data_IF_555489668116
#
_entry.id   IF_555489668116
#
_cell.length_a   1.000
_cell.length_b   1.000
_cell.length_c   1.000
_cell.angle_alpha   90.00
_cell.angle_beta   90.00
_cell.angle_gamma   90.00
#
_symmetry.space_group_name_H-M   'P 1'
#
loop_
_entity.id
_entity.type
_entity.pdbx_description
1 polymer ?
#
# COMPACT_ATOMS: atom_id res chain seq x y z
N UNK A 1 2.58 17.87 -3.53
CA UNK A 1 3.78 17.34 -2.91
C UNK A 1 4.75 18.43 -1.39
N UNK A 2 6.16 18.10 -0.81
CA UNK A 2 6.26 18.51 0.18
C UNK A 2 7.81 19.44 -0.08
N UNK A 3 8.32 20.28 0.55
CA UNK A 3 9.75 20.92 -0.17
C UNK A 3 10.89 20.20 -0.19
N UNK A 4 11.15 18.70 0.28
CA UNK A 4 11.55 17.90 -0.54
C UNK A 4 11.45 17.53 -2.19
N UNK A 5 10.03 17.54 -2.84
CA UNK A 5 9.69 17.23 -4.01
C UNK A 5 9.72 18.06 -4.92
N UNK A 6 10.02 17.68 -5.96
CA UNK A 6 9.76 18.26 -7.26
C UNK A 6 8.67 18.88 -7.42
N UNK A 7 8.94 20.17 -8.50
CA UNK A 7 7.39 20.68 -8.64
C UNK A 7 6.25 20.14 -9.20
N UNK A 8 6.78 19.38 -10.01
CA UNK A 8 5.54 17.83 -10.62
C UNK A 8 4.98 17.07 -9.62
N UNK A 9 5.18 16.47 -8.50
CA UNK A 9 4.77 16.41 -7.63
C UNK A 9 3.82 16.76 -6.62
N UNK A 10 3.41 18.26 -7.16
CA UNK A 10 3.01 19.42 -6.33
C UNK A 10 1.54 18.89 -7.04
N UNK A 11 0.49 18.82 -6.11
CA UNK A 11 -1.07 18.31 -6.32
C UNK A 11 -2.04 19.33 -5.64
N UNK A 12 -3.14 19.22 -6.33
CA UNK A 12 -4.62 19.61 -5.07
C UNK A 12 -4.73 18.53 -4.45
N UNK A 13 -5.63 19.40 -3.26
CA UNK A 13 -6.16 18.29 -2.21
C UNK A 13 -7.87 18.60 -2.57
N UNK A 14 -8.59 17.48 -3.32
CA UNK A 14 -9.28 17.52 -4.61
C UNK A 14 -11.35 17.41 -3.74
N UNK A 15 -10.87 16.75 -2.37
CA UNK A 15 -11.96 16.21 -2.01
C UNK A 15 -11.91 16.34 -0.35
N UNK A 16 -13.09 16.76 -0.03
CA UNK A 16 -13.42 16.69 1.60
C UNK A 16 -14.23 15.56 2.51
N UNK A 17 -14.19 14.70 1.77
CA UNK A 17 -14.68 13.12 1.99
C UNK A 17 -14.59 11.85 1.22
N UNK A 18 -13.57 11.83 0.48
CA UNK A 18 -13.51 10.99 -0.59
C UNK A 18 -14.54 9.92 -1.43
N UNK A 19 -15.97 10.98 -1.37
CA UNK A 19 -17.09 10.87 -2.54
C UNK A 19 -16.90 11.46 -3.34
N UNK A 20 -16.44 12.70 -3.46
CA UNK A 20 -16.65 13.90 -4.10
C UNK A 20 -15.57 14.43 -4.64
N UNK A 21 -15.26 15.09 -5.81
CA UNK A 21 -14.33 15.65 -6.27
C UNK A 21 -14.50 17.26 -6.30
N UNK A 22 -14.40 18.26 -6.23
CA UNK A 22 -14.23 19.13 -6.55
C UNK A 22 -13.43 19.48 -7.92
N UNK A 23 -14.20 19.91 -9.25
CA UNK A 23 -13.84 19.93 -10.61
C UNK A 23 -12.97 21.65 -10.75
N UNK A 24 -13.21 22.67 -9.97
CA UNK A 24 -12.82 23.75 -9.54
C UNK A 24 -11.35 23.88 -9.68
N UNK A 25 -10.87 24.64 -10.28
CA UNK A 25 -9.15 24.87 -9.65
C UNK A 25 -8.87 25.72 -8.35
N UNK A 26 -8.55 25.38 -7.12
CA UNK A 26 -7.81 26.00 -6.16
C UNK A 26 -8.84 26.81 -5.27
N UNK A 27 -9.73 25.39 -4.95
CA UNK A 27 -10.66 25.68 -3.88
C UNK A 27 -9.94 25.46 -2.63
N UNK A 28 -9.48 26.64 -1.82
CA UNK A 28 -9.03 26.28 -0.69
C UNK A 28 -10.14 26.00 0.98
N UNK A 29 -11.27 25.97 0.71
CA UNK A 29 -12.22 25.27 1.41
C UNK A 29 -11.89 23.55 1.55
N UNK A 30 -12.25 23.19 0.11
CA UNK A 30 -11.76 21.81 0.26
C UNK A 30 -10.06 21.51 0.42
N UNK A 31 -9.35 22.13 0.51
CA UNK A 31 -7.68 22.64 0.71
C UNK A 31 -8.27 22.09 2.81
N UNK A 32 -8.37 23.18 3.20
CA UNK A 32 -8.46 23.27 4.63
C UNK A 32 -9.52 21.95 5.37
N UNK A 33 -11.16 22.30 4.97
CA UNK A 33 -11.58 21.13 5.61
C UNK A 33 -11.18 19.41 5.01
N UNK A 34 -10.60 19.54 4.05
CA UNK A 34 -10.43 18.13 3.14
C UNK A 34 -9.07 17.31 3.76
N UNK A 35 -8.30 18.32 4.01
CA UNK A 35 -6.67 17.72 4.43
C UNK A 35 -6.37 18.10 5.83
N UNK A 36 -6.66 19.57 6.59
CA UNK A 36 -6.39 19.93 7.66
C UNK A 36 -7.59 19.68 8.47
N UNK A 37 -8.56 19.09 8.56
CA UNK A 37 -9.39 18.51 9.57
C UNK A 37 -8.67 17.62 10.51
N UNK A 38 -8.84 18.29 11.68
CA UNK A 38 -7.75 17.68 12.74
C UNK A 38 -7.00 15.92 12.72
N UNK A 39 -8.23 15.35 12.70
CA UNK A 39 -7.99 13.60 12.78
C UNK A 39 -7.44 13.27 11.76
N UNK A 40 -7.79 14.14 10.94
CA UNK A 40 -7.23 13.45 8.97
C UNK A 40 -5.85 14.07 9.00
N UNK A 41 -6.05 15.48 9.51
CA UNK A 41 -4.30 15.63 9.51
C UNK A 41 -3.29 15.08 10.49
N UNK A 42 -3.78 14.66 11.13
CA UNK A 42 -3.05 13.62 12.44
C UNK A 42 -2.33 12.17 11.83
N UNK A 43 -3.48 11.98 10.90
CA UNK A 43 -3.60 10.42 10.33
C UNK A 43 -2.52 11.08 9.03
N UNK A 44 -2.39 11.52 8.38
CA UNK A 44 -1.41 12.11 7.55
C UNK A 44 -0.11 12.46 7.55
N UNK A 45 0.03 12.54 8.23
CA UNK A 45 1.14 13.03 9.54
C UNK A 45 1.98 12.07 10.29
N UNK A 46 0.84 10.84 10.33
CA UNK A 46 1.70 9.24 11.20
C UNK A 46 1.79 8.77 9.81
N UNK A 47 0.56 8.28 8.86
CA UNK A 47 0.35 7.34 8.15
C UNK A 47 0.70 7.19 6.88
N UNK A 48 0.67 8.08 5.84
CA UNK A 48 0.56 8.99 4.91
C UNK A 48 2.11 10.15 4.21
N UNK A 49 2.92 9.98 5.28
CA UNK A 49 3.92 10.55 4.71
C UNK A 49 5.24 9.54 4.92
N UNK A 50 6.03 9.18 4.04
CA UNK A 50 7.33 8.47 3.63
C UNK A 50 8.59 9.23 3.13
N UNK A 51 9.28 8.45 3.75
CA UNK A 51 10.55 8.75 2.50
C UNK A 51 11.15 7.25 1.60
N UNK A 52 11.18 7.82 0.53
CA UNK A 52 11.76 6.71 -0.50
C UNK A 52 13.13 7.23 -0.82
N UNK A 53 13.66 6.17 -1.27
CA UNK A 53 15.02 6.75 -1.76
C UNK A 53 16.07 6.00 -0.33
N UNK A 54 17.32 6.42 -1.27
CA UNK A 54 18.59 6.34 0.21
C UNK A 54 19.38 7.28 0.18
N UNK A 55 20.29 7.97 1.03
CA UNK A 55 21.85 8.48 1.20
C UNK A 55 21.49 9.71 0.60
N UNK A 56 22.01 10.29 -0.12
CA UNK A 56 21.57 11.79 -0.77
C UNK A 56 20.37 12.20 -1.51
N UNK A 57 20.09 10.85 -1.88
CA UNK A 57 19.02 11.10 -3.13
C UNK A 57 17.07 10.13 -2.40
N UNK A 58 17.57 10.91 -0.89
CA UNK A 58 16.29 10.45 -0.18
C UNK A 58 15.07 11.70 -0.77
N UNK A 59 14.13 11.38 -0.90
CA UNK A 59 12.68 12.33 -0.89
C UNK A 59 11.75 12.17 -0.04
N UNK A 60 10.73 12.95 0.41
CA UNK A 60 9.86 13.25 0.80
C UNK A 60 8.64 12.69 0.23
N UNK A 61 8.11 11.95 0.48
CA UNK A 61 6.13 11.82 -0.55
C UNK A 61 5.44 11.75 0.49
N UNK A 62 4.23 12.57 -0.04
CA UNK A 62 3.31 13.05 1.10
C UNK A 62 2.12 11.82 0.00
N UNK A 63 0.79 11.06 0.16
CA UNK A 63 -0.11 10.76 -0.02
C UNK A 63 -0.81 12.25 -0.58
N UNK A 64 -1.55 11.88 -2.29
CA UNK A 64 -2.21 12.48 -2.59
C UNK A 64 -3.78 12.40 -1.87
N UNK A 65 -4.64 13.07 -2.02
CA UNK A 65 -6.20 13.25 -1.74
C UNK A 65 -6.56 11.48 -2.08
N UNK A 66 -6.65 11.33 -3.44
CA UNK A 66 -7.04 9.78 -4.26
C UNK A 66 -6.49 8.64 -3.33
N UNK A 67 -4.97 8.54 -2.82
CA UNK A 67 -4.72 7.37 -2.51
C UNK A 67 -5.52 7.60 -0.93
N UNK A 68 -4.86 8.55 -0.25
CA UNK A 68 -5.46 8.36 1.33
C UNK A 68 -7.00 8.12 1.58
N UNK A 69 -7.53 8.66 0.38
CA UNK A 69 -9.11 8.36 0.74
C UNK A 69 -9.24 6.57 0.34
N UNK A 70 -8.98 6.33 -0.92
CA UNK A 70 -8.54 5.18 -1.02
C UNK A 70 -8.23 4.01 -0.36
N UNK A 71 -6.97 4.25 0.39
CA UNK A 71 -6.40 3.35 0.90
C UNK A 71 -7.03 3.04 2.56
N UNK A 72 -7.86 4.33 2.91
CA UNK A 72 -8.55 4.24 3.95
C UNK A 72 -9.84 3.25 3.85
N UNK A 73 -10.20 3.39 2.75
CA UNK A 73 -11.64 2.66 2.74
C UNK A 73 -11.17 1.36 1.96
N UNK A 74 -9.52 0.74 1.61
CA UNK A 74 -9.37 -0.56 1.29
C UNK A 74 -8.79 -1.33 2.50
N UNK A 75 -8.45 -0.52 3.90
CA UNK A 75 -8.39 -1.33 5.55
C UNK A 75 -9.46 -1.38 5.99
N UNK A 76 -10.47 -0.40 5.64
CA UNK A 76 -12.03 -0.99 6.14
C UNK A 76 -13.05 -1.88 5.31
N UNK A 77 -12.74 -2.27 4.33
CA UNK A 77 -12.68 -3.40 3.89
C UNK A 77 -12.21 -4.56 3.79
N UNK A 78 -10.98 -4.48 4.29
CA UNK A 78 -10.13 -5.75 4.95
C UNK A 78 -10.24 -5.80 5.93
N UNK A 79 -10.76 -5.29 7.42
CA UNK A 79 -10.97 -5.44 8.68
C UNK A 79 -12.27 -6.33 8.22
N UNK A 80 -13.35 -5.72 7.28
CA UNK A 80 -14.79 -6.41 6.99
C UNK A 80 -14.59 -7.79 6.78
N UNK A 81 -13.35 -7.82 5.36
CA UNK A 81 -13.24 -9.27 4.72
C UNK A 81 -12.63 -10.66 5.75
N UNK A 82 -12.08 -9.76 6.86
CA UNK A 82 -11.87 -10.91 7.77
C UNK A 82 -12.76 -11.65 8.68
N UNK A 83 -13.77 -10.69 8.53
CA UNK A 83 -14.99 -11.87 9.27
C UNK A 83 -16.22 -11.86 8.48
N UNK A 84 -15.79 -12.37 7.09
CA UNK A 84 -16.27 -12.73 6.26
C UNK A 84 -16.28 -13.78 5.28
N UNK A 85 -16.11 -13.37 4.11
CA UNK A 85 -15.72 -14.27 2.99
C UNK A 85 -14.24 -14.65 2.57
N UNK A 86 -13.41 -13.29 2.96
CA UNK A 86 -11.86 -12.98 2.98
C UNK A 86 -12.05 -11.85 1.62
N UNK A 87 -13.20 -11.51 1.21
CA UNK A 87 -12.79 -10.56 -0.02
C UNK A 87 -12.85 -9.47 0.12
N UNK A 88 -11.07 -8.81 0.32
CA UNK A 88 -11.22 -7.40 0.42
C UNK A 88 -11.61 -6.49 -0.88
N UNK A 89 -11.96 -6.79 -1.89
CA UNK A 89 -12.52 -6.30 -3.01
C UNK A 89 -11.30 -5.68 -3.77
N UNK A 90 -11.81 -4.43 -4.90
CA UNK A 90 -10.51 -4.46 -6.15
C UNK A 90 -10.41 -2.51 -5.98
N UNK A 91 -9.30 -2.22 -6.04
CA UNK A 91 -8.79 -0.84 -6.13
C UNK A 91 -8.41 -0.83 -7.25
N UNK A 92 -8.89 0.19 -8.22
CA UNK A 92 -8.89 0.58 -9.53
C UNK A 92 -8.52 2.34 -9.50
N UNK A 93 -7.24 2.53 -9.82
CA UNK A 93 -6.74 3.98 -10.34
C UNK A 93 -6.38 4.32 -11.95
N UNK A 94 -6.12 5.28 -12.54
CA UNK A 94 -5.62 5.55 -14.22
C UNK A 94 -4.43 5.44 -13.70
N UNK A 95 -3.82 4.73 -15.22
CA UNK A 95 -2.01 4.60 -15.01
C UNK A 95 -1.40 6.16 -14.48
N UNK A 96 -0.32 5.75 -13.69
CA UNK A 96 0.27 7.21 -13.52
C UNK A 96 -0.38 7.50 -12.02
N UNK A 97 -1.42 7.31 -11.11
CA UNK A 97 -2.17 7.91 -10.37
C UNK A 97 -1.21 7.34 -8.86
N UNK A 98 -0.07 6.85 -9.23
CA UNK A 98 0.63 6.35 -7.64
C UNK A 98 0.65 5.11 -7.60
N UNK A 99 -0.64 4.02 -8.04
CA UNK A 99 -0.82 2.71 -7.18
C UNK A 99 0.20 2.04 -7.04
N UNK A 100 1.68 2.09 -7.13
CA UNK A 100 2.66 1.59 -6.24
C UNK A 100 3.06 1.98 -4.83
N UNK A 101 2.76 3.61 -4.44
CA UNK A 101 2.95 3.82 -3.49
C UNK A 101 1.65 3.20 -2.94
N UNK A 102 0.29 3.83 -3.25
CA UNK A 102 -0.93 3.41 -2.33
C UNK A 102 -0.57 1.81 -1.83
N UNK A 103 0.15 1.02 -2.37
CA UNK A 103 -0.01 -0.60 -2.07
C UNK A 103 0.84 -0.23 -0.59
N UNK A 104 1.89 0.37 -0.78
CA UNK A 104 3.28 0.58 0.23
C UNK A 104 2.25 1.59 1.14
N UNK A 105 1.09 2.66 0.81
CA UNK A 105 0.42 2.92 2.41
C UNK A 105 -0.36 1.96 3.09
N UNK A 106 -0.41 1.26 1.99
CA UNK A 106 -1.94 0.27 2.56
C UNK A 106 -1.27 -1.24 3.08
N UNK A 107 0.11 -1.36 2.76
CA UNK A 107 0.52 -2.48 3.48
C UNK A 107 1.70 -2.28 4.95
N UNK A 108 1.74 -0.84 4.77
CA UNK A 108 2.23 -0.39 5.79
C UNK A 108 0.87 -0.25 7.30
N UNK A 109 -0.53 0.30 7.00
CA UNK A 109 -1.58 0.30 7.72
C UNK A 109 -2.11 -1.25 7.88
N UNK A 110 -2.10 -1.99 6.93
CA UNK A 110 -2.27 -3.60 7.57
C UNK A 110 -1.67 -3.77 8.69
N UNK A 111 -0.21 -3.92 8.27
CA UNK A 111 0.27 -4.41 9.82
C UNK A 111 -0.29 -3.55 10.98
N UNK A 112 -0.85 -2.56 11.10
CA UNK A 112 -1.77 -2.14 12.54
C UNK A 112 -2.96 -2.16 12.32
N UNK A 113 -3.78 -2.75 11.41
CA UNK A 113 -5.08 -2.77 11.31
C UNK A 113 -5.67 -4.29 11.30
N UNK A 114 -4.71 -5.59 11.09
CA UNK A 114 -4.88 -6.95 10.85
C UNK A 114 -3.87 -7.72 12.39
N UNK A 115 -3.21 -6.83 13.47
CA UNK A 115 -1.89 -7.71 14.09
C UNK A 115 -1.03 -8.12 13.23
N UNK A 116 -0.59 -7.31 12.67
CA UNK A 116 0.88 -8.04 11.82
C UNK A 116 0.69 -9.14 10.65
N UNK A 117 -0.04 -8.94 9.93
CA UNK A 117 -0.52 -10.42 8.85
C UNK A 117 1.17 -10.16 7.93
N UNK A 118 0.92 -11.20 7.42
CA UNK A 118 1.61 -11.98 5.99
C UNK A 118 1.12 -10.96 5.32
N UNK A 119 2.12 -9.84 4.07
CA UNK A 119 0.99 -9.20 2.89
C UNK A 119 2.19 -10.30 2.14
N UNK A 120 1.43 -10.79 1.07
CA UNK A 120 1.94 -11.22 -0.14
C UNK A 120 1.15 -10.82 -1.34
N UNK A 121 2.67 -10.08 -1.99
CA UNK A 121 2.17 -9.13 -3.50
C UNK A 121 2.55 -10.02 -4.44
N UNK A 122 1.03 -10.50 -5.75
CA UNK A 122 1.30 -11.44 -6.46
C UNK A 122 1.13 -10.53 -7.30
N UNK A 123 1.75 -10.86 -8.70
CA UNK A 123 2.13 -10.22 -9.57
C UNK A 123 2.23 -11.11 -11.24
N UNK A 124 1.18 -10.42 -11.78
CA UNK A 124 1.11 -11.20 -13.56
C UNK A 124 2.27 -11.21 -14.34
N UNK A 125 3.46 -10.68 -14.46
CA UNK A 125 4.34 -9.91 -14.51
C UNK A 125 5.82 -10.17 -13.64
N UNK A 126 6.90 -10.75 -14.53
CA UNK A 126 8.00 -10.72 -13.42
C UNK A 126 8.77 -9.24 -13.72
N UNK A 127 8.84 -8.69 -15.13
CA UNK A 127 9.15 -6.85 -14.63
C UNK A 127 7.78 -5.77 -13.60
N UNK A 128 7.42 -6.30 -13.77
CA UNK A 128 6.23 -5.54 -12.62
C UNK A 128 6.32 -6.23 -11.22
N UNK A 129 6.73 -7.25 -10.96
CA UNK A 129 6.99 -7.86 -9.70
C UNK A 129 8.62 -7.10 -9.31
N UNK A 130 9.67 -6.93 -10.14
CA UNK A 130 10.83 -6.38 -9.91
C UNK A 130 10.33 -4.56 -9.58
N UNK A 131 9.46 -4.35 -10.46
CA UNK A 131 9.36 -2.63 -10.19
C UNK A 131 8.78 -2.02 -9.22
N UNK A 132 7.88 -3.30 -8.76
CA UNK A 132 6.92 -3.17 -7.01
C UNK A 132 7.91 -3.34 -6.01
N UNK A 133 8.86 -4.40 -6.13
CA UNK A 133 9.04 -4.57 -5.53
C UNK A 133 10.36 -3.90 -4.95
N UNK A 134 11.45 -3.07 -6.10
CA UNK A 134 12.11 -2.29 -5.78
C UNK A 134 11.50 -0.45 -5.11
N UNK A 135 10.27 -0.81 -5.63
CA UNK A 135 9.60 0.55 -5.06
C UNK A 135 9.12 0.01 -3.46
N UNK A 136 8.71 -1.22 -3.15
CA UNK A 136 8.67 -0.89 -1.12
C UNK A 136 10.09 -1.27 -0.90
N UNK A 137 10.83 -2.01 -1.26
CA UNK A 137 12.42 -1.70 -0.85
C UNK A 137 13.03 -0.63 -0.96
N UNK A 138 12.96 0.30 -1.06
CA UNK A 138 12.98 2.10 -0.92
C UNK A 138 12.14 2.65 0.04
N UNK A 139 11.24 2.16 0.37
CA UNK A 139 10.72 2.44 1.52
C UNK A 139 10.31 1.53 2.81
N UNK A 140 11.55 0.41 2.63
CA UNK A 140 11.54 -0.48 3.90
C UNK A 140 11.81 0.62 5.29
N UNK A 141 12.46 1.25 5.53
CA UNK A 141 12.06 2.02 6.70
C UNK A 141 10.56 2.52 7.15
N UNK A 142 9.71 3.01 6.19
CA UNK A 142 8.60 3.49 6.80
C UNK A 142 7.54 1.99 6.72
N UNK A 143 7.98 0.49 6.58
CA UNK A 143 7.36 -0.35 6.35
C UNK A 143 7.92 -1.09 7.69
N UNK A 144 9.23 -0.56 7.63
CA UNK A 144 9.50 -1.49 9.26
C UNK A 144 9.71 -2.74 9.20
N UNK A 145 9.92 -2.98 7.83
CA UNK A 145 10.58 -4.83 7.79
C UNK A 145 11.07 -4.43 6.38
N UNK A 146 11.80 -5.81 5.71
CA UNK A 146 13.05 -5.88 4.22
C UNK A 146 11.71 -6.67 3.52
N UNK A 147 11.01 -6.24 2.50
CA UNK A 147 10.20 -6.84 1.57
C UNK A 147 11.31 -7.93 1.07
N UNK A 148 10.63 -9.24 0.66
CA UNK A 148 11.27 -10.73 0.47
C UNK A 148 11.04 -11.17 -1.29
N UNK A 149 11.72 -10.89 -2.19
CA UNK A 149 11.14 -12.06 -3.37
C UNK A 149 11.26 -13.45 -3.34
N UNK A 150 10.02 -13.97 -3.37
CA UNK A 150 10.53 -15.30 -3.43
C UNK A 150 10.97 -15.98 -5.18
N UNK A 151 12.04 -16.50 -5.01
CA UNK A 151 12.26 -16.92 -6.45
C UNK A 151 11.85 -18.37 -6.54
N UNK A 152 11.25 -19.14 -6.03
CA UNK A 152 10.48 -20.40 -6.10
C UNK A 152 9.46 -20.67 -5.39
N UNK A 153 8.35 -21.43 -6.05
CA UNK A 153 7.46 -22.03 -5.34
C UNK A 153 7.82 -22.51 -3.54
N UNK A 154 8.72 -23.43 -3.67
CA UNK A 154 9.23 -24.02 -2.53
C UNK A 154 10.01 -22.67 -1.82
N UNK A 155 10.58 -22.03 -2.16
CA UNK A 155 11.25 -20.55 -1.31
C UNK A 155 9.80 -19.72 -0.71
N UNK A 156 8.83 -20.01 -1.79
CA UNK A 156 7.39 -19.14 -1.12
C UNK A 156 6.91 -19.63 -0.37
N UNK A 157 6.89 -21.29 -0.21
CA UNK A 157 6.08 -22.08 0.83
C UNK A 157 7.00 -22.12 2.38
N UNK A 158 8.08 -21.78 2.23
CA UNK A 158 9.29 -21.94 3.27
C UNK A 158 9.43 -20.37 4.19
N UNK A 159 9.25 -19.53 3.27
CA UNK A 159 8.95 -18.35 3.66
C UNK A 159 7.56 -18.03 4.89
N UNK A 160 6.74 -18.54 4.26
CA UNK A 160 5.29 -18.78 4.63
C UNK A 160 5.05 -19.88 6.30
N UNK A 161 5.66 -21.01 5.83
CA UNK A 161 5.77 -21.60 7.10
C UNK A 161 7.21 -21.54 8.38
N UNK A 162 7.85 -20.50 7.39
CA UNK A 162 8.88 -20.30 8.77
C UNK A 162 8.32 -18.87 9.20
N UNK A 163 7.12 -18.38 9.48
CA UNK A 163 6.75 -17.10 10.36
C UNK A 163 5.63 -17.71 10.78
N UNK A 164 5.13 -17.11 11.60
CA UNK A 164 3.51 -17.09 12.56
C UNK A 164 3.00 -15.87 12.11
N UNK A 165 3.77 -14.78 11.81
CA UNK A 165 3.27 -13.19 11.35
C UNK A 165 4.02 -12.50 11.06
N UNK A 166 3.67 -11.41 10.55
CA UNK A 166 4.40 -10.51 10.00
C UNK A 166 5.21 -10.57 8.44
N UNK A 167 5.89 -9.57 7.78
CA UNK A 167 5.98 -10.26 6.32
C UNK A 167 5.41 -9.75 5.43
N UNK A 168 6.93 -9.11 4.07
CA UNK A 168 6.15 -8.65 3.15
C UNK A 168 6.79 -9.62 2.14
N UNK A 169 6.07 -10.45 1.28
CA UNK A 169 6.70 -11.59 0.32
C UNK A 169 5.62 -10.97 -1.38
N UNK A 170 7.16 -10.84 -1.92
CA UNK A 170 6.73 -10.87 -3.36
C UNK A 170 6.93 -12.20 -4.03
N UNK A 171 5.68 -12.57 -5.38
CA UNK A 171 5.69 -13.58 -5.77
C UNK A 171 5.10 -13.41 -6.97
N UNK A 172 5.57 -13.85 -8.40
CA UNK A 172 4.50 -13.99 -9.74
C UNK A 172 3.45 -15.11 -9.32
N UNK A 173 2.30 -14.77 -9.97
CA UNK A 173 1.16 -15.53 -10.50
C UNK A 173 1.39 -17.19 -10.76
N UNK A 174 2.80 -17.38 -11.90
CA UNK A 174 2.96 -18.35 -12.57
C UNK A 174 3.58 -19.12 -11.97
N UNK A 175 3.79 -19.07 -10.14
CA UNK A 175 4.25 -20.18 -9.68
C UNK A 175 3.25 -21.04 -8.58
N UNK A 176 1.71 -20.55 -9.42
CA UNK A 176 0.59 -21.48 -8.74
C UNK A 176 -0.23 -22.47 -10.11
N UNK A 177 -0.55 -23.71 -9.28
CA UNK A 177 -0.98 -24.45 -10.60
C UNK A 177 -2.35 -25.04 -10.41
N UNK A 178 -3.59 -24.78 -11.21
CA UNK A 178 -4.77 -25.42 -10.77
C UNK A 178 -4.94 -26.51 -9.93
N UNK A 179 -5.74 -26.74 -9.17
CA UNK A 179 -5.60 -27.71 -8.09
C UNK A 179 -4.72 -27.82 -7.55
N UNK A 180 -3.89 -27.51 -7.08
CA UNK A 180 -3.23 -27.81 -5.64
C UNK A 180 -3.81 -27.78 -4.60
N UNK A 181 -2.97 -28.32 -3.67
CA UNK A 181 -2.85 -27.90 -1.87
C UNK A 181 -2.41 -26.51 -1.74
N UNK A 182 -3.24 -25.98 -0.72
CA UNK A 182 -3.25 -24.45 -0.26
C UNK A 182 -1.67 -24.50 0.23
N UNK A 183 -0.73 -23.99 -0.07
CA UNK A 183 0.92 -23.31 0.27
C UNK A 183 0.70 -23.13 2.35
N UNK A 184 -0.34 -22.46 2.14
CA UNK A 184 -0.30 -22.51 4.12
C UNK A 184 -1.46 -22.99 4.21
N UNK A 185 -1.88 -23.23 5.43
CA UNK A 185 -3.70 -22.67 6.16
C UNK A 185 -3.59 -21.90 7.39
N UNK A 186 -2.58 -20.96 7.44
CA UNK A 186 -2.30 -19.43 7.82
C UNK A 186 -3.69 -18.75 7.96
N UNK A 187 -4.77 -18.01 8.72
CA UNK A 187 -5.88 -17.03 8.51
C UNK A 187 -5.17 -15.65 8.12
N UNK A 188 -4.04 -15.52 8.64
CA UNK A 188 -3.48 -14.63 8.42
C UNK A 188 -2.45 -13.85 7.62
N UNK A 189 -3.27 -14.56 6.37
CA UNK A 189 -2.07 -13.89 5.04
C UNK A 189 -3.25 -13.30 4.62
N UNK A 190 -2.58 -12.24 3.81
CA UNK A 190 -3.28 -11.12 3.29
C UNK A 190 -2.57 -11.40 1.71
N UNK A 191 -3.40 -11.15 0.50
CA UNK A 191 -2.81 -11.28 -1.01
C UNK A 191 -3.33 -10.28 -1.55
#
# INVERSE_FOLDING_TARGET
GTITSGLDRFMEWKSKDGQSVDEAFAQFDTFYEGMFQKERLLDILKNFILFSGTGAGRFKVLAGYHQYFAVRKAIEKAKIATRTDGKGGVFWHTQGSGKSLSMVFYAHLLQEALESPTVVVMTDRIDLDDQLYAQFSQCADFLRQTPIQAESKEHLKSLLDGRTANGIIFTTMFKFERGEKPLSERRNIVV
#
